data_IF_243224758289
#
_entry.id   IF_243224758289
#
_cell.length_a   1.000
_cell.length_b   1.000
_cell.length_c   1.000
_cell.angle_alpha   90.00
_cell.angle_beta   90.00
_cell.angle_gamma   90.00
#
_symmetry.space_group_name_H-M   'P 1'
#
loop_
_entity.id
_entity.type
_entity.pdbx_description
1 polymer ?
#
# COMPACT_ATOMS: atom_id res chain seq x y z
N UNK A 1 26.84 15.58 -14.69
CA UNK A 1 26.15 14.88 -13.72
C UNK A 1 26.77 15.45 -12.57
N UNK A 2 25.73 15.68 -11.76
CA UNK A 2 25.90 16.45 -10.36
C UNK A 2 26.76 15.60 -9.56
N UNK A 3 27.79 15.73 -9.25
CA UNK A 3 28.02 15.14 -7.94
C UNK A 3 27.64 15.12 -6.61
N UNK A 4 27.46 14.29 -5.74
CA UNK A 4 27.07 14.37 -4.80
C UNK A 4 27.57 14.68 -3.42
N UNK A 5 27.71 15.37 -2.16
CA UNK A 5 28.59 15.40 -1.15
C UNK A 5 28.40 13.87 -0.38
N UNK A 6 29.14 13.32 0.63
CA UNK A 6 29.19 12.71 1.29
C UNK A 6 27.45 12.50 2.05
N UNK A 7 27.19 13.56 2.83
CA UNK A 7 26.04 13.54 3.66
C UNK A 7 25.31 13.11 2.67
N UNK A 8 24.33 14.44 1.44
CA UNK A 8 23.80 14.03 0.59
C UNK A 8 23.73 12.37 -0.03
N UNK A 9 24.55 11.43 -0.25
CA UNK A 9 24.86 10.40 -0.24
C UNK A 9 24.22 9.18 0.39
N UNK A 10 24.66 9.41 1.61
CA UNK A 10 24.08 8.95 3.05
C UNK A 10 22.55 9.11 3.46
N UNK A 11 21.72 10.18 2.84
CA UNK A 11 20.31 10.78 3.31
C UNK A 11 19.73 10.32 2.13
N UNK A 12 20.60 9.82 0.28
CA UNK A 12 19.79 9.00 -0.83
C UNK A 12 19.66 7.82 -0.10
N UNK A 13 21.10 7.09 0.13
CA UNK A 13 20.86 5.65 0.81
C UNK A 13 19.78 5.31 1.86
N UNK A 14 19.60 6.44 3.07
CA UNK A 14 18.46 6.15 4.15
C UNK A 14 16.87 5.97 3.74
N UNK A 15 16.84 6.71 2.52
CA UNK A 15 15.48 7.05 2.00
C UNK A 15 15.46 5.95 0.88
N UNK A 16 16.35 5.36 0.43
CA UNK A 16 16.03 3.97 -0.89
C UNK A 16 16.12 2.82 0.14
N UNK A 17 16.67 2.84 1.46
CA UNK A 17 16.45 1.59 2.09
C UNK A 17 15.23 1.57 2.79
N UNK A 18 14.63 3.22 3.16
CA UNK A 18 13.04 2.76 3.63
C UNK A 18 11.90 2.28 2.17
N UNK A 19 12.32 3.33 1.39
CA UNK A 19 11.55 2.85 0.10
C UNK A 19 11.45 1.49 -0.35
N UNK A 20 12.76 0.56 -0.41
CA UNK A 20 12.53 -0.48 -0.34
C UNK A 20 12.19 -1.46 1.03
N UNK A 21 12.01 -1.45 2.33
CA UNK A 21 11.12 -1.84 3.10
C UNK A 21 10.03 -1.94 3.22
N UNK A 22 9.29 -0.21 2.28
CA UNK A 22 7.93 0.12 2.40
C UNK A 22 7.58 -1.02 0.94
N UNK A 23 8.28 -0.88 -0.10
CA UNK A 23 7.90 -1.86 -1.19
C UNK A 23 7.85 -3.68 -0.89
N UNK A 24 8.63 -4.05 0.05
CA UNK A 24 8.51 -4.86 0.68
C UNK A 24 7.24 -5.68 1.57
N UNK A 25 6.85 -5.11 2.34
CA UNK A 25 5.90 -4.89 3.31
C UNK A 25 4.64 -4.69 2.82
N UNK A 26 4.85 -4.41 1.08
CA UNK A 26 3.02 -3.79 0.45
C UNK A 26 3.30 -4.31 -0.96
N UNK A 27 2.85 -5.73 -0.72
CA UNK A 27 2.47 -6.60 -2.07
C UNK A 27 1.01 -6.51 -2.36
N UNK A 28 0.31 -5.85 -1.60
CA UNK A 28 -1.45 -5.85 -2.25
C UNK A 28 -1.51 -4.31 -1.96
N UNK A 29 -2.58 -3.90 -2.16
CA UNK A 29 -3.43 -2.62 -2.07
C UNK A 29 -3.74 -2.34 -1.11
N UNK A 30 -3.79 -3.15 -0.17
CA UNK A 30 -4.41 -3.64 1.60
C UNK A 30 -3.17 -3.11 2.37
N UNK A 31 -2.06 -4.26 2.06
CA UNK A 31 -1.03 -3.82 2.49
C UNK A 31 -0.45 -2.22 2.82
N UNK A 32 -0.18 -2.27 1.32
CA UNK A 32 0.67 -0.21 0.96
C UNK A 32 -0.70 0.54 1.95
N UNK A 33 -1.92 0.49 2.02
CA UNK A 33 -2.67 1.25 2.46
C UNK A 33 -2.15 1.17 4.08
N UNK A 34 -2.25 -0.11 4.69
CA UNK A 34 -1.91 -0.49 6.22
C UNK A 34 -0.75 0.19 6.15
N UNK A 35 0.37 0.21 5.45
CA UNK A 35 1.43 0.99 5.63
C UNK A 35 1.87 2.41 5.65
N UNK A 36 1.09 2.93 4.89
CA UNK A 36 0.78 4.43 4.84
C UNK A 36 0.52 4.95 5.63
N UNK A 37 -0.97 4.17 6.18
CA UNK A 37 -1.71 4.49 7.47
C UNK A 37 -0.60 4.75 8.50
N UNK A 38 0.02 3.36 8.32
CA UNK A 38 1.12 3.54 9.71
C UNK A 38 1.97 4.62 9.75
N UNK A 39 2.82 4.64 8.73
CA UNK A 39 3.57 5.70 8.84
C UNK A 39 3.03 7.46 8.33
N UNK A 40 1.51 7.27 8.02
CA UNK A 40 1.20 8.27 8.49
C UNK A 40 1.23 9.26 10.02
N UNK A 41 0.34 7.97 10.95
CA UNK A 41 0.42 8.13 12.27
C UNK A 41 2.10 8.47 12.98
N UNK A 42 2.89 7.85 12.45
CA UNK A 42 4.05 7.77 12.86
C UNK A 42 4.85 9.09 12.58
N UNK A 43 4.16 10.30 11.77
CA UNK A 43 4.31 11.40 11.29
C UNK A 43 3.80 12.06 11.77
N UNK A 44 2.45 12.05 12.48
CA UNK A 44 1.86 12.95 13.55
C UNK A 44 0.64 13.29 12.37
N UNK A 45 0.32 12.79 11.72
CA UNK A 45 -0.97 12.41 11.14
C UNK A 45 -1.81 11.96 11.86
N UNK A 46 -3.60 12.66 11.94
CA UNK A 46 -4.49 12.30 12.83
C UNK A 46 -5.61 11.21 11.57
N UNK A 47 -6.12 10.64 12.14
CA UNK A 47 -7.34 10.06 11.25
C UNK A 47 -8.47 10.88 11.08
N UNK A 48 -9.56 11.40 9.87
CA UNK A 48 -10.16 12.20 10.30
C UNK A 48 -11.55 11.46 10.82
N UNK A 49 -12.02 10.53 10.36
CA UNK A 49 -12.59 9.54 11.13
C UNK A 49 -12.68 9.93 12.50
N UNK A 50 -11.69 10.16 13.35
CA UNK A 50 -11.10 10.29 14.76
C UNK A 50 -11.40 11.64 15.08
N UNK A 51 -11.02 12.57 14.21
CA UNK A 51 -11.22 14.23 13.83
C UNK A 51 -12.74 14.21 14.42
N UNK A 52 -13.53 13.95 13.04
CA UNK A 52 -14.66 14.30 13.36
C UNK A 52 -15.45 13.62 14.57
N UNK A 53 -15.15 12.41 14.91
CA UNK A 53 -15.74 11.92 16.29
C UNK A 53 -15.38 12.84 17.24
N UNK A 54 -14.41 13.87 17.53
CA UNK A 54 -14.31 14.41 18.58
C UNK A 54 -14.31 15.71 18.42
N UNK A 55 -15.13 16.01 17.28
CA UNK A 55 -15.89 17.55 16.71
C UNK A 55 -14.31 18.54 16.99
N UNK A 56 -13.00 18.07 16.73
CA UNK A 56 -11.94 18.61 16.66
C UNK A 56 -11.77 19.44 15.06
N UNK A 57 -12.07 21.15 15.44
CA UNK A 57 -12.16 22.09 14.40
C UNK A 57 -9.64 21.92 13.68
N UNK A 58 -9.91 21.94 12.62
CA UNK A 58 -8.44 21.76 11.82
C UNK A 58 -7.93 22.87 12.10
N UNK A 59 -7.04 23.56 12.08
CA UNK A 59 -5.80 24.64 12.04
C UNK A 59 -5.04 24.49 11.22
N UNK A 60 -4.32 25.61 10.57
CA UNK A 60 -3.19 25.48 9.92
C UNK A 60 -1.78 24.65 10.70
N UNK A 61 -1.64 23.85 9.86
CA UNK A 61 -0.23 23.02 10.17
C UNK A 61 -0.54 21.42 10.69
N UNK A 62 -2.29 21.46 10.67
CA UNK A 62 -2.48 20.12 11.27
C UNK A 62 -2.76 19.01 9.97
N UNK A 63 -2.06 17.62 10.55
CA UNK A 63 -2.21 16.50 9.52
C UNK A 63 -2.95 15.60 9.51
N UNK A 64 -3.94 15.20 8.84
CA UNK A 64 -4.82 14.31 8.91
C UNK A 64 -4.81 13.14 7.71
N UNK A 65 -5.10 11.95 7.85
CA UNK A 65 -5.46 11.09 6.82
C UNK A 65 -6.87 10.43 6.88
N UNK A 66 -7.29 10.05 5.54
CA UNK A 66 -8.42 8.86 5.46
C UNK A 66 -8.24 7.72 4.90
N UNK A 67 -8.40 6.91 4.53
CA UNK A 67 -8.23 5.59 4.29
C UNK A 67 -9.75 5.09 4.12
N UNK A 68 -9.61 4.42 2.62
CA UNK A 68 -11.21 4.50 1.94
C UNK A 68 -10.82 3.11 1.91
N UNK A 69 -11.85 2.46 1.77
CA UNK A 69 -11.64 0.72 1.68
C UNK A 69 -10.60 -0.64 2.01
N UNK A 70 -9.53 -0.05 2.92
CA UNK A 70 -8.45 -0.18 2.90
C UNK A 70 -7.52 -0.63 1.77
N UNK A 71 -7.74 0.41 0.63
CA UNK A 71 -7.10 0.55 -0.90
C UNK A 71 -6.88 1.73 -1.44
N UNK A 72 -7.30 2.51 -0.53
CA UNK A 72 -6.93 3.70 -0.64
C UNK A 72 -6.61 4.66 0.25
N UNK A 73 -5.46 5.87 -0.21
CA UNK A 73 -5.82 6.50 1.25
C UNK A 73 -5.07 8.15 0.85
N UNK A 74 -6.27 9.47 1.43
CA UNK A 74 -5.43 10.85 1.45
C UNK A 74 -5.21 11.07 2.63
N UNK A 75 -3.75 12.03 2.40
CA UNK A 75 -3.53 12.79 3.53
C UNK A 75 -3.43 14.13 3.23
N UNK A 76 -3.49 14.83 3.99
CA UNK A 76 -3.58 16.82 4.01
C UNK A 76 -2.60 17.29 5.41
N UNK A 77 -2.13 18.07 4.59
CA UNK A 77 -1.19 18.90 5.79
C UNK A 77 -2.22 20.32 5.36
N UNK A 78 -3.03 20.66 6.59
CA UNK A 78 -3.75 22.27 5.93
C UNK A 78 -2.63 23.28 6.17
N UNK A 79 -2.91 24.02 5.07
CA UNK A 79 -1.96 25.17 4.69
C UNK A 79 -2.44 26.31 5.60
N UNK A 80 -1.90 27.84 5.38
CA UNK A 80 -2.34 28.73 5.66
C UNK A 80 -2.77 29.90 5.13
N UNK A 81 -3.11 29.10 3.66
CA UNK A 81 -4.02 30.04 3.07
C UNK A 81 -5.38 29.17 2.51
N UNK A 82 -6.44 30.25 2.29
CA UNK A 82 -7.74 29.68 2.10
C UNK A 82 -7.56 28.38 1.01
N UNK A 83 -8.88 27.42 1.30
CA UNK A 83 -8.41 26.07 -0.27
C UNK A 83 -9.16 27.02 -0.98
N UNK A 84 -9.57 27.69 -1.27
CA UNK A 84 -10.23 28.17 -2.70
C UNK A 84 -9.22 29.18 -3.35
N UNK A 85 -7.75 29.33 -2.36
CA UNK A 85 -6.89 30.19 -3.25
C UNK A 85 -5.92 28.69 -4.01
N UNK A 86 -6.24 27.44 -3.75
CA UNK A 86 -5.67 26.65 -4.64
C UNK A 86 -4.77 25.49 -3.46
N UNK A 87 -4.79 24.36 -3.81
CA UNK A 87 -3.86 23.18 -3.09
C UNK A 87 -2.93 22.87 -4.23
N UNK A 88 -1.82 21.68 -3.65
CA UNK A 88 -0.52 21.13 -4.05
C UNK A 88 -1.05 19.51 -4.21
N UNK A 89 -1.61 19.31 -5.05
CA UNK A 89 -1.95 17.94 -5.27
C UNK A 89 -0.61 17.13 -5.66
N UNK A 90 -0.66 16.20 -5.02
CA UNK A 90 0.38 14.77 -4.94
C UNK A 90 -0.57 13.33 -5.51
N UNK A 91 -0.23 12.87 -6.74
CA UNK A 91 -1.19 11.35 -6.60
C UNK A 91 0.17 10.28 -6.83
N UNK A 92 -0.24 9.19 -6.93
CA UNK A 92 0.30 8.13 -7.09
C UNK A 92 -0.41 6.85 -6.93
N UNK A 93 -0.10 5.98 -7.86
CA UNK A 93 -0.76 4.43 -7.65
C UNK A 93 0.33 3.51 -6.17
N UNK A 94 -0.79 2.55 -5.96
CA UNK A 94 0.20 2.06 -4.83
C UNK A 94 -0.44 0.10 -5.37
N UNK A 95 -1.39 0.14 -6.51
CA UNK A 95 -1.25 -1.48 -7.00
C UNK A 95 0.49 -1.70 -7.15
N UNK A 96 0.66 -3.06 -7.89
CA UNK A 96 1.31 -3.86 -8.60
C UNK A 96 0.85 -4.92 -9.66
N UNK A 97 2.03 -5.06 -10.18
CA UNK A 97 1.27 -6.34 -11.14
C UNK A 97 1.33 -7.23 -10.29
N UNK A 98 0.74 -8.57 -10.55
CA UNK A 98 0.35 -9.91 -10.51
C UNK A 98 -0.15 -10.51 -10.55
N UNK A 99 -0.39 -11.81 -9.99
CA UNK A 99 -1.76 -13.12 -10.66
C UNK A 99 -2.85 -12.83 -9.59
N UNK A 100 -3.47 -12.69 -10.23
CA UNK A 100 -4.83 -12.63 -8.96
C UNK A 100 -5.79 -14.11 -9.39
N UNK A 101 -6.05 -14.57 -7.86
CA UNK A 101 -6.91 -16.06 -7.98
C UNK A 101 -8.23 -15.61 -8.41
N UNK A 102 -8.38 -16.54 -9.42
CA UNK A 102 -9.98 -16.57 -9.97
C UNK A 102 -10.79 -17.15 -9.06
N UNK A 103 -12.45 -16.73 -9.11
CA UNK A 103 -13.47 -17.06 -8.44
C UNK A 103 -13.37 -18.88 -7.80
N UNK A 104 -12.89 -19.66 -8.79
CA UNK A 104 -13.38 -20.66 -8.34
C UNK A 104 -11.67 -21.54 -9.06
N UNK A 105 -10.79 -21.49 -8.30
CA UNK A 105 -9.43 -21.41 -8.43
C UNK A 105 -8.84 -22.98 -8.64
N UNK A 106 -9.60 -23.45 -7.72
CA UNK A 106 -8.82 -24.92 -6.73
C UNK A 106 -9.16 -25.75 -7.93
N UNK A 107 -7.92 -26.70 -9.02
CA UNK A 107 -8.41 -28.08 -9.72
C UNK A 107 -7.35 -29.01 -9.28
N UNK A 108 -7.54 -29.85 -9.71
CA UNK A 108 -6.42 -31.28 -9.48
C UNK A 108 -5.98 -31.62 -10.95
N UNK A 109 -5.10 -32.10 -11.29
CA UNK A 109 -4.62 -32.25 -12.62
C UNK A 109 -3.21 -32.87 -12.35
N UNK A 110 -2.99 -34.26 -12.64
CA UNK A 110 -1.89 -34.94 -12.51
C UNK A 110 -1.33 -35.25 -10.92
N UNK A 111 -1.89 -35.14 -9.93
CA UNK A 111 -2.17 -35.27 -8.45
C UNK A 111 -1.38 -34.24 -8.06
N UNK A 112 -1.27 -33.31 -8.61
CA UNK A 112 -1.08 -31.53 -7.77
C UNK A 112 -2.43 -30.56 -8.16
N UNK A 113 -2.34 -30.18 -7.06
CA UNK A 113 -3.56 -28.84 -6.54
C UNK A 113 -2.91 -27.44 -7.70
N UNK A 114 -3.92 -26.85 -8.40
CA UNK A 114 -3.04 -26.54 -9.10
C UNK A 114 -4.16 -25.06 -8.82
N UNK A 115 -3.80 -23.97 -8.61
CA UNK A 115 -4.73 -22.43 -8.82
C UNK A 115 -4.91 -21.36 -10.16
N UNK A 116 -5.86 -21.59 -10.37
CA UNK A 116 -6.26 -20.73 -12.15
C UNK A 116 -5.94 -19.20 -11.30
N UNK A 117 -5.67 -18.72 -12.27
CA UNK A 117 -4.88 -17.34 -12.16
C UNK A 117 -5.40 -15.94 -13.26
N UNK A 118 -5.54 -14.91 -13.02
CA UNK A 118 -5.52 -14.17 -13.80
C UNK A 118 -4.80 -12.98 -13.95
N UNK A 119 -3.96 -12.36 -14.70
CA UNK A 119 -2.72 -11.24 -14.66
C UNK A 119 -3.20 -10.05 -14.57
N UNK A 120 -3.07 -9.69 -13.46
CA UNK A 120 -3.02 -7.80 -13.74
C UNK A 120 -2.32 -6.87 -13.77
N UNK A 121 -1.81 -6.18 -14.70
CA UNK A 121 -1.13 -5.21 -14.96
C UNK A 121 -0.15 -5.77 -16.04
N UNK A 122 1.24 -5.65 -16.55
CA UNK A 122 2.16 -5.83 -17.11
C UNK A 122 3.17 -7.00 -16.49
N UNK A 123 3.05 -8.02 -17.03
CA UNK A 123 3.80 -9.11 -16.07
C UNK A 123 4.71 -9.67 -17.32
N UNK A 124 6.32 -9.83 -16.59
CA UNK A 124 6.77 -10.85 -17.68
C UNK A 124 6.55 -12.25 -17.78
N UNK A 125 5.55 -12.27 -18.65
CA UNK A 125 5.38 -14.10 -18.45
C UNK A 125 6.23 -15.34 -18.39
N UNK A 126 7.12 -14.79 -19.67
CA UNK A 126 8.02 -15.65 -19.56
C UNK A 126 9.44 -15.67 -18.95
N UNK A 127 9.37 -14.64 -17.58
CA UNK A 127 9.99 -14.84 -16.32
C UNK A 127 9.37 -15.46 -15.51
N UNK A 128 7.79 -15.31 -15.31
CA UNK A 128 7.09 -15.88 -14.04
C UNK A 128 6.64 -17.22 -14.25
N UNK A 129 6.95 -17.83 -15.48
CA UNK A 129 6.27 -19.55 -15.21
C UNK A 129 6.92 -20.03 -14.39
N UNK A 130 8.44 -20.08 -14.11
CA UNK A 130 8.87 -20.53 -13.17
C UNK A 130 9.55 -20.24 -12.09
N UNK A 131 9.05 -19.00 -11.49
CA UNK A 131 9.09 -18.08 -10.31
C UNK A 131 8.40 -18.56 -9.63
N UNK A 132 8.82 -19.28 -8.30
CA UNK A 132 8.87 -19.12 -6.67
C UNK A 132 7.34 -17.68 -7.04
N UNK A 133 6.14 -18.20 -5.96
CA UNK A 133 5.29 -16.90 -5.87
C UNK A 133 4.82 -17.18 -4.22
N UNK A 134 4.41 -16.30 -3.55
CA UNK A 134 3.78 -16.20 -2.67
C UNK A 134 2.31 -15.42 -2.99
N UNK A 135 1.76 -16.33 -1.73
CA UNK A 135 0.36 -15.68 -1.99
C UNK A 135 -0.05 -14.77 -1.03
N UNK A 136 -0.57 -13.51 -0.95
CA UNK A 136 -0.99 -12.50 -0.15
C UNK A 136 -2.54 -12.25 -0.41
N UNK A 137 -3.18 -11.63 0.78
CA UNK A 137 -4.47 -11.51 0.40
C UNK A 137 -5.40 -11.29 1.94
N UNK A 138 -6.69 -11.18 1.63
CA UNK A 138 -7.42 -11.82 2.68
C UNK A 138 -8.62 -12.51 2.58
N UNK A 139 -8.91 -13.56 3.68
CA UNK A 139 -10.28 -14.05 3.62
C UNK A 139 -11.54 -13.46 4.76
N UNK A 140 -12.73 -13.21 4.12
CA UNK A 140 -13.92 -12.89 4.86
C UNK A 140 -14.44 -14.03 5.25
N UNK A 141 -14.72 -14.11 6.27
CA UNK A 141 -15.72 -15.41 6.45
C UNK A 141 -16.94 -14.89 6.79
N UNK A 142 -18.08 -15.77 6.99
CA UNK A 142 -19.88 -15.47 7.15
C UNK A 142 -20.05 -14.77 8.16
N UNK A 143 -19.30 -14.67 9.24
CA UNK A 143 -19.40 -14.30 10.30
C UNK A 143 -19.23 -12.94 10.15
N UNK A 144 -18.68 -12.05 9.21
CA UNK A 144 -17.90 -11.16 8.87
C UNK A 144 -16.32 -10.68 8.93
N UNK A 145 -15.89 -11.66 9.97
CA UNK A 145 -14.13 -11.81 10.38
C UNK A 145 -13.29 -12.18 9.37
N UNK A 146 -12.26 -10.75 9.05
CA UNK A 146 -11.25 -10.99 8.08
C UNK A 146 -10.01 -11.68 8.49
N UNK A 147 -9.59 -12.61 7.64
CA UNK A 147 -8.39 -13.24 8.19
C UNK A 147 -7.12 -12.96 6.54
N UNK A 148 -5.77 -12.13 7.43
CA UNK A 148 -4.67 -12.04 6.71
C UNK A 148 -4.04 -13.54 6.04
N UNK A 149 -4.03 -13.43 5.20
CA UNK A 149 -3.12 -14.37 4.32
C UNK A 149 -1.81 -14.13 3.39
N UNK A 150 -0.85 -14.51 4.57
CA UNK A 150 0.29 -14.68 3.62
C UNK A 150 1.25 -16.03 3.56
N UNK A 151 1.70 -16.44 2.48
CA UNK A 151 2.30 -17.91 2.52
C UNK A 151 3.27 -18.12 1.21
N UNK A 152 3.98 -18.43 1.46
CA UNK A 152 5.65 -18.53 0.64
C UNK A 152 6.41 -17.55 0.84
N UNK A 153 6.40 -16.31 1.68
CA UNK A 153 7.18 -15.47 2.18
C UNK A 153 8.53 -16.19 3.41
N UNK A 154 9.97 -16.12 3.12
CA UNK A 154 10.47 -16.68 3.70
C UNK A 154 10.92 -15.26 4.66
#
# INVERSE_FOLDING_TARGET
MRQYHETEKNEIQKLAKMYREFLDAGKTERECSSNICRIAKENGFENLEDVIREGKQLKAGDKIYAENMKKSVIMMEIGTDDIENGMLLIGSHIDSPRLDIKQNPLYENGGMAYLDTHYYGGIKKYQWVASPMAIHGVIVKTDGTTVQINIGEK
#
